data_IF_304670613658
#
_entry.id   IF_304670613658
#
_cell.length_a   1.000
_cell.length_b   1.000
_cell.length_c   1.000
_cell.angle_alpha   90.00
_cell.angle_beta   90.00
_cell.angle_gamma   90.00
#
_symmetry.space_group_name_H-M   'P 1'
#
loop_
_entity.id
_entity.type
_entity.pdbx_description
1 polymer ?
#
# COMPACT_ATOMS: atom_id res chain seq x y z
N UNK A 1 34.63 -23.20 30.15
CA UNK A 1 34.26 -23.11 29.00
C UNK A 1 32.91 -23.29 28.56
N UNK A 2 32.04 -24.57 29.23
CA UNK A 2 31.03 -24.47 28.67
C UNK A 2 29.55 -23.95 28.81
N UNK A 3 30.00 -23.47 29.95
CA UNK A 3 29.17 -22.23 30.87
C UNK A 3 29.12 -21.07 30.19
N UNK A 4 30.46 -20.44 29.48
CA UNK A 4 30.44 -19.15 29.01
C UNK A 4 29.98 -19.39 27.46
N UNK A 5 30.20 -20.78 26.42
CA UNK A 5 29.37 -20.87 25.11
C UNK A 5 28.23 -21.16 24.97
N UNK A 6 27.12 -21.60 26.66
CA UNK A 6 25.88 -21.44 26.60
C UNK A 6 25.31 -20.00 26.55
N UNK A 7 25.74 -19.30 27.22
CA UNK A 7 25.83 -17.65 27.85
C UNK A 7 25.85 -16.98 26.45
N UNK A 8 26.63 -17.47 25.70
CA UNK A 8 27.19 -16.66 24.14
C UNK A 8 25.90 -17.19 23.22
N UNK A 9 25.20 -18.31 23.31
CA UNK A 9 24.16 -18.93 22.74
C UNK A 9 22.77 -18.33 22.83
N UNK A 10 22.33 -18.42 24.16
CA UNK A 10 21.37 -17.63 24.66
C UNK A 10 21.36 -16.52 24.43
N UNK A 11 22.41 -15.39 24.20
CA UNK A 11 22.53 -13.75 24.18
C UNK A 11 22.35 -13.53 22.76
N UNK A 12 22.47 -14.53 21.75
CA UNK A 12 22.57 -14.49 20.38
C UNK A 12 21.29 -14.62 19.89
N UNK A 13 20.53 -15.77 20.04
CA UNK A 13 19.35 -15.87 20.11
C UNK A 13 17.97 -15.11 20.74
N UNK A 14 18.65 -14.43 21.77
CA UNK A 14 17.63 -13.38 22.49
C UNK A 14 18.04 -12.28 21.64
N UNK A 15 19.04 -11.57 21.05
CA UNK A 15 19.15 -10.59 19.97
C UNK A 15 18.88 -10.91 18.89
N UNK A 16 18.48 -12.11 18.20
CA UNK A 16 18.08 -12.67 16.99
C UNK A 16 16.35 -12.16 16.82
N UNK A 17 15.89 -12.22 18.10
CA UNK A 17 14.18 -12.74 18.65
C UNK A 17 13.96 -11.54 18.83
N UNK A 18 14.42 -10.29 19.20
CA UNK A 18 14.52 -9.21 19.59
C UNK A 18 15.01 -8.26 18.46
N UNK A 19 15.80 -8.25 17.60
CA UNK A 19 15.88 -8.13 16.16
C UNK A 19 14.86 -8.79 15.32
N UNK A 20 14.34 -9.70 15.37
CA UNK A 20 12.61 -10.43 14.51
C UNK A 20 11.89 -9.52 15.08
N UNK A 21 11.39 -9.31 15.73
CA UNK A 21 10.55 -8.45 16.84
C UNK A 21 10.45 -7.31 16.86
N UNK A 22 11.77 -6.47 16.54
CA UNK A 22 11.50 -4.87 16.30
C UNK A 22 11.53 -4.49 14.82
N UNK A 23 11.48 -5.71 13.81
CA UNK A 23 11.72 -5.73 12.51
C UNK A 23 10.29 -5.01 12.25
N UNK A 24 10.03 -3.84 12.51
CA UNK A 24 9.31 -2.85 11.72
C UNK A 24 9.16 -3.34 10.32
N UNK A 25 8.72 -3.86 9.66
CA UNK A 25 7.96 -4.23 8.05
C UNK A 25 7.80 -2.36 7.75
N UNK A 26 8.97 -1.57 7.24
CA UNK A 26 8.36 -0.39 6.15
C UNK A 26 8.52 -1.19 4.84
N UNK A 27 7.27 -0.82 4.39
CA UNK A 27 7.34 -0.82 3.14
C UNK A 27 7.47 0.73 2.16
N UNK A 28 8.42 0.58 1.46
CA UNK A 28 8.54 1.67 0.54
C UNK A 28 8.54 0.90 -1.07
N UNK A 29 7.58 1.47 -1.93
CA UNK A 29 7.73 0.68 -2.97
C UNK A 29 6.89 1.35 -3.82
N UNK A 30 7.02 0.83 -5.21
CA UNK A 30 5.64 1.40 -6.25
C UNK A 30 5.61 0.51 -6.98
N UNK A 31 4.21 0.62 -7.71
CA UNK A 31 3.01 -0.51 -8.59
C UNK A 31 2.94 0.24 -9.58
N UNK A 32 2.80 -0.22 -10.61
CA UNK A 32 1.99 -0.16 -11.70
C UNK A 32 1.39 -1.29 -12.24
N UNK A 33 -0.28 -0.41 -11.95
CA UNK A 33 -1.00 -1.59 -12.51
C UNK A 33 -2.10 -0.82 -13.78
N UNK A 34 -2.84 -1.81 -14.18
CA UNK A 34 -4.33 -1.38 -15.25
C UNK A 34 -5.16 -2.38 -14.85
N UNK A 35 -6.28 -1.19 -14.54
CA UNK A 35 -7.83 -1.98 -14.35
C UNK A 35 -8.53 -1.65 -15.66
N UNK A 36 -9.26 -3.00 -16.31
CA UNK A 36 -10.03 -2.66 -17.26
C UNK A 36 -11.24 -3.01 -17.01
N UNK A 37 -11.89 -2.14 -17.03
CA UNK A 37 -13.12 -2.67 -16.68
C UNK A 37 -14.51 -1.99 -17.41
N UNK A 38 -15.18 -2.66 -18.25
CA UNK A 38 -16.42 -2.08 -19.49
C UNK A 38 -15.92 -1.40 -20.62
N UNK A 39 -14.93 -2.37 -21.03
CA UNK A 39 -14.09 -1.32 -21.91
C UNK A 39 -13.29 0.00 -22.17
N UNK A 40 -13.05 0.67 -20.87
CA UNK A 40 -12.08 1.67 -20.04
C UNK A 40 -11.46 0.99 -19.69
N UNK A 41 -10.31 1.82 -19.74
CA UNK A 41 -8.58 1.41 -19.27
C UNK A 41 -8.28 2.37 -17.74
N UNK A 42 -8.21 2.02 -16.67
CA UNK A 42 -7.25 2.98 -15.94
C UNK A 42 -5.89 2.14 -15.67
N UNK A 43 -5.06 2.68 -15.91
CA UNK A 43 -3.76 3.18 -16.14
C UNK A 43 -3.20 3.57 -14.28
N UNK A 44 -2.55 3.07 -13.74
CA UNK A 44 -2.36 3.48 -12.31
C UNK A 44 -0.95 3.12 -11.77
N UNK A 45 -0.26 4.66 -11.39
CA UNK A 45 1.02 4.14 -10.73
C UNK A 45 0.58 4.59 -9.32
N UNK A 46 1.28 3.70 -8.42
CA UNK A 46 0.77 4.27 -6.83
C UNK A 46 2.26 3.60 -6.04
N UNK A 47 2.61 4.69 -5.64
CA UNK A 47 3.65 4.67 -4.37
C UNK A 47 3.14 4.43 -3.24
N UNK A 48 3.75 3.60 -2.32
CA UNK A 48 3.54 3.22 -0.59
C UNK A 48 4.68 3.64 0.01
N UNK A 49 4.83 4.56 0.76
CA UNK A 49 5.45 4.78 2.18
C UNK A 49 4.42 4.57 3.53
N UNK A 50 5.32 3.34 4.07
CA UNK A 50 4.85 2.70 5.43
C UNK A 50 5.51 2.65 6.45
N UNK A 51 5.33 3.12 7.48
CA UNK A 51 6.23 3.17 9.02
C UNK A 51 5.67 3.42 9.90
N UNK A 52 5.64 3.01 11.50
CA UNK A 52 5.41 2.92 12.34
C UNK A 52 3.96 3.35 13.15
N UNK A 53 3.21 2.72 11.85
CA UNK A 53 1.51 2.41 12.21
C UNK A 53 1.09 4.17 11.11
N UNK A 54 1.47 4.38 10.59
CA UNK A 54 1.34 5.98 9.53
C UNK A 54 1.72 5.43 7.98
N UNK A 55 1.03 5.76 7.31
CA UNK A 55 1.32 5.67 5.76
C UNK A 55 1.46 6.97 4.81
N UNK A 56 1.65 6.64 3.47
CA UNK A 56 1.36 8.04 2.44
C UNK A 56 1.20 7.10 1.43
N UNK A 57 -0.04 7.20 0.95
CA UNK A 57 0.17 6.61 -1.03
C UNK A 57 -0.10 8.11 -1.67
N UNK A 58 0.89 7.56 -2.82
CA UNK A 58 0.78 8.74 -4.08
C UNK A 58 0.44 8.08 -5.19
N UNK A 59 -1.15 8.35 -6.23
CA UNK A 59 -1.87 7.98 -6.81
C UNK A 59 -1.29 8.49 -8.25
N UNK A 60 -0.98 8.17 -9.49
CA UNK A 60 -1.07 8.90 -10.53
C UNK A 60 -1.69 8.07 -11.43
N UNK A 61 -2.54 8.39 -12.06
CA UNK A 61 -3.87 7.28 -12.97
C UNK A 61 -3.99 8.26 -13.87
N UNK A 62 -4.15 7.19 -15.53
CA UNK A 62 -4.98 7.99 -16.63
C UNK A 62 -5.99 6.77 -17.26
N UNK A 63 -6.99 7.60 -16.76
CA UNK A 63 -8.87 6.76 -17.54
C UNK A 63 -8.88 6.83 -18.64
N UNK A 64 -8.45 6.01 -19.53
CA UNK A 64 -8.80 6.02 -21.17
C UNK A 64 -10.18 5.84 -21.10
N UNK A 65 -11.29 6.36 -21.34
CA UNK A 65 -12.80 6.06 -22.35
C UNK A 65 -12.68 5.24 -23.39
N UNK A 66 -13.94 4.69 -23.80
CA UNK A 66 -14.19 4.51 -24.82
C UNK A 66 -13.93 5.03 -26.61
N UNK A 67 -13.93 6.13 -26.67
CA UNK A 67 -13.84 7.67 -27.40
C UNK A 67 -12.09 7.91 -27.18
N UNK A 68 -11.01 6.96 -27.00
CA UNK A 68 -10.00 7.24 -26.13
C UNK A 68 -9.76 8.54 -25.49
N UNK A 69 -10.83 9.21 -24.81
CA UNK A 69 -10.41 10.57 -24.38
C UNK A 69 -9.96 10.16 -22.95
N UNK A 70 -8.77 10.83 -22.60
CA UNK A 70 -8.23 10.70 -21.54
C UNK A 70 -8.49 11.66 -20.11
N UNK A 71 -8.47 11.26 -18.97
CA UNK A 71 -8.94 11.68 -17.81
C UNK A 71 -7.85 11.58 -16.70
N UNK A 72 -7.37 12.51 -16.02
CA UNK A 72 -5.63 11.97 -14.82
C UNK A 72 -6.46 12.27 -13.56
N UNK A 73 -5.98 11.36 -13.12
CA UNK A 73 -5.83 11.22 -11.20
C UNK A 73 -4.64 11.33 -10.83
N UNK A 74 -4.48 12.67 -10.01
CA UNK A 74 -3.32 12.72 -9.05
C UNK A 74 -3.56 13.24 -7.79
N UNK A 75 -3.21 12.47 -6.80
CA UNK A 75 -3.72 12.52 -5.65
C UNK A 75 -2.32 12.08 -4.74
N UNK A 76 -2.76 12.29 -3.33
CA UNK A 76 -1.92 11.86 -1.93
C UNK A 76 -3.13 11.60 -0.98
N UNK A 77 -2.63 10.65 -0.34
CA UNK A 77 -3.28 10.42 0.19
C UNK A 77 -2.64 9.77 2.09
N UNK A 78 -2.73 10.40 2.79
CA UNK A 78 -2.06 9.49 4.32
C UNK A 78 -3.06 9.27 5.18
N UNK A 79 -2.47 7.81 5.22
CA UNK A 79 -3.18 7.26 6.33
C UNK A 79 -2.38 6.54 7.70
N UNK A 80 -3.49 6.45 9.08
CA UNK A 80 -3.04 4.99 9.64
C UNK A 80 -3.37 4.14 9.43
N UNK A 81 -2.68 3.10 9.80
CA UNK A 81 -2.71 1.15 10.33
C UNK A 81 -2.69 0.94 11.13
N UNK A 82 -3.39 -0.32 11.61
CA UNK A 82 -3.28 -1.47 12.43
C UNK A 82 -2.82 -2.46 11.72
N UNK A 83 -2.01 -3.56 12.50
CA UNK A 83 -1.46 -4.87 11.67
C UNK A 83 -1.86 -5.98 12.85
N UNK A 84 -2.41 -6.76 12.02
CA UNK A 84 -2.99 -8.31 12.59
C UNK A 84 -2.02 -9.13 11.47
N UNK A 85 -0.68 -9.59 11.69
CA UNK A 85 0.32 -10.79 10.79
C UNK A 85 0.09 -9.67 9.39
N UNK A 86 -0.61 -10.29 8.61
CA UNK A 86 -0.26 -9.66 6.71
C UNK A 86 -1.88 -8.79 6.67
N UNK A 87 -2.43 -8.65 7.57
CA UNK A 87 -3.94 -7.82 7.58
C UNK A 87 -3.24 -6.02 8.10
N UNK A 88 -3.97 -5.17 7.42
CA UNK A 88 -3.24 -3.91 7.98
C UNK A 88 -4.70 -3.43 7.74
N UNK A 89 -5.64 -2.47 8.54
CA UNK A 89 -6.60 -1.94 8.82
C UNK A 89 -6.35 -0.88 8.54
N UNK A 90 -6.07 0.13 7.56
CA UNK A 90 -6.11 1.66 7.11
C UNK A 90 -6.88 2.13 7.20
N UNK A 91 -6.99 3.72 7.79
CA UNK A 91 -7.69 4.78 7.98
C UNK A 91 -7.33 6.05 7.68
N UNK A 92 -7.78 6.11 6.23
CA UNK A 92 -7.52 7.58 5.24
C UNK A 92 -7.48 8.84 6.14
N UNK A 93 -6.52 9.73 7.03
CA UNK A 93 -6.43 10.38 7.63
C UNK A 93 -6.41 12.04 6.81
N UNK A 94 -5.59 12.20 5.61
CA UNK A 94 -5.86 12.85 4.28
C UNK A 94 -6.02 12.61 3.43
N UNK A 95 -6.70 13.39 2.51
CA UNK A 95 -7.10 13.46 0.95
C UNK A 95 -6.56 14.59 0.37
N UNK A 96 -5.28 15.13 -0.50
CA UNK A 96 -4.97 15.96 -1.28
C UNK A 96 -4.88 15.70 -2.86
N UNK A 97 -5.77 15.77 -3.65
CA UNK A 97 -5.83 16.10 -5.06
C UNK A 97 -4.57 16.87 -5.44
N UNK A 98 -3.93 16.83 -6.30
CA UNK A 98 -2.72 17.71 -6.93
C UNK A 98 -3.52 19.00 -8.14
N UNK A 99 -2.94 19.80 -8.20
CA UNK A 99 -3.70 20.82 -9.48
C UNK A 99 -4.10 19.74 -11.09
N UNK A 100 -3.31 18.86 -10.99
CA UNK A 100 -3.16 18.27 -11.94
C UNK A 100 -4.55 16.97 -12.08
N UNK A 101 -4.87 17.01 -11.45
CA UNK A 101 -6.47 15.93 -10.63
C UNK A 101 -7.24 16.45 -12.34
N UNK A 102 -7.87 15.60 -12.72
CA UNK A 102 -9.07 15.92 -13.85
C UNK A 102 -10.36 15.12 -13.23
N UNK A 103 -9.76 13.80 -12.59
CA UNK A 103 -11.14 13.04 -12.61
C UNK A 103 -11.80 13.64 -11.61
N UNK A 104 -13.28 13.63 -11.97
CA UNK A 104 -14.50 13.88 -10.96
C UNK A 104 -14.59 13.16 -9.55
N UNK A 105 -15.15 13.52 -8.42
CA UNK A 105 -15.53 12.72 -7.40
C UNK A 105 -16.43 11.35 -8.00
N UNK A 106 -17.28 11.38 -9.40
CA UNK A 106 -18.23 10.37 -9.65
C UNK A 106 -17.36 9.36 -9.89
N UNK A 107 -16.26 10.09 -11.15
CA UNK A 107 -15.66 8.85 -11.72
C UNK A 107 -14.63 8.66 -10.82
N UNK A 108 -13.80 9.08 -9.69
CA UNK A 108 -13.26 8.21 -8.75
C UNK A 108 -13.65 7.10 -8.24
N UNK A 109 -15.30 7.37 -8.30
CA UNK A 109 -16.03 6.33 -6.71
C UNK A 109 -16.08 5.02 -8.20
N UNK A 110 -15.83 5.16 -9.12
CA UNK A 110 -16.35 4.02 -9.98
C UNK A 110 -15.27 3.00 -10.19
N UNK A 111 -13.99 3.65 -9.71
CA UNK A 111 -12.65 3.38 -9.99
C UNK A 111 -12.25 2.80 -8.92
N UNK A 112 -12.25 3.19 -7.41
CA UNK A 112 -11.50 3.52 -6.32
C UNK A 112 -12.07 3.35 -5.16
N UNK A 113 -11.62 2.35 -4.47
CA UNK A 113 -12.61 2.24 -3.04
C UNK A 113 -12.70 3.65 -2.31
N UNK A 114 -14.08 3.51 -1.03
CA UNK A 114 -14.18 5.29 -0.26
C UNK A 114 -12.62 5.91 -0.10
N UNK A 115 -11.62 4.80 0.79
CA UNK A 115 -10.43 5.00 1.36
C UNK A 115 -9.50 5.97 0.70
N UNK A 116 -9.93 5.89 -0.57
CA UNK A 116 -9.15 6.89 -1.40
C UNK A 116 -9.62 8.46 -1.96
N UNK A 117 -10.65 8.48 -1.07
CA UNK A 117 -11.83 9.28 -1.67
C UNK A 117 -12.30 9.93 -0.77
N UNK A 118 -12.36 9.58 0.70
CA UNK A 118 -13.12 10.01 1.70
C UNK A 118 -12.60 9.86 3.21
N UNK A 119 -11.71 10.88 3.49
CA UNK A 119 -11.29 10.93 4.49
C UNK A 119 -11.99 10.18 5.95
N UNK A 120 -11.69 9.46 6.53
CA UNK A 120 -11.84 8.19 7.59
C UNK A 120 -12.34 7.29 7.33
N UNK A 121 -12.44 6.94 6.10
CA UNK A 121 -13.15 5.95 5.42
C UNK A 121 -11.79 4.76 5.65
N UNK A 122 -12.12 3.47 5.83
CA UNK A 122 -11.31 2.42 6.47
C UNK A 122 -11.38 1.33 5.31
N UNK A 123 -9.79 0.33 4.69
CA UNK A 123 -9.63 -0.16 4.03
C UNK A 123 -8.47 -1.07 4.41
N UNK A 124 -9.44 -2.80 4.40
CA UNK A 124 -8.18 -4.14 4.81
C UNK A 124 -7.46 -3.92 3.35
N UNK A 125 -5.94 -3.88 3.71
CA UNK A 125 -4.69 -4.28 2.78
C UNK A 125 -4.43 -5.63 3.20
N UNK A 126 -4.32 -6.75 2.36
CA UNK A 126 -3.74 -8.18 3.12
C UNK A 126 -1.90 -7.92 1.97
N UNK A 127 -1.05 -7.36 2.71
CA UNK A 127 0.42 -7.06 2.31
C UNK A 127 1.10 -8.34 2.62
N UNK A 128 1.53 -9.21 1.57
CA UNK A 128 2.15 -10.74 1.47
C UNK A 128 3.30 -9.94 0.76
N UNK A 129 5.04 -10.53 1.58
CA UNK A 129 6.42 -10.05 0.67
C UNK A 129 6.03 -11.72 -0.25
N UNK A 130 6.55 -11.12 -1.44
CA UNK A 130 6.79 -12.43 -2.52
C UNK A 130 7.77 -12.68 -2.65
N UNK A 131 9.10 -11.90 -2.62
CA UNK A 131 10.27 -11.83 -2.76
C UNK A 131 11.32 -10.90 -2.34
N UNK A 132 12.83 -10.94 -2.55
CA UNK A 132 13.58 -10.03 -2.15
C UNK A 132 12.86 -8.29 -2.77
N UNK A 133 12.36 -7.62 -1.44
CA UNK A 133 12.17 -6.28 -1.94
C UNK A 133 10.70 -6.25 -2.79
N UNK A 134 10.14 -7.21 -3.14
CA UNK A 134 9.16 -7.26 -3.72
C UNK A 134 7.65 -7.26 -2.42
N UNK A 135 6.29 -7.04 -2.97
CA UNK A 135 5.10 -7.41 -1.88
C UNK A 135 3.86 -7.39 -2.70
N UNK A 136 3.06 -8.11 -3.08
CA UNK A 136 1.57 -8.22 -3.15
C UNK A 136 0.10 -7.60 -2.57
N UNK A 137 0.08 -6.74 -2.63
CA UNK A 137 -1.10 -5.81 -2.34
C UNK A 137 -2.48 -6.67 -2.54
N UNK A 138 -3.28 -6.63 -1.29
CA UNK A 138 -4.69 -7.68 -1.82
C UNK A 138 -5.81 -6.22 -1.27
N UNK A 139 -7.18 -6.74 -1.79
CA UNK A 139 -8.09 -5.76 -1.16
C UNK A 139 -9.00 -7.43 -0.62
N UNK A 140 -8.62 -7.65 0.29
CA UNK A 140 -9.34 -9.03 1.07
C UNK A 140 -8.41 -10.09 -0.10
N UNK A 141 -9.83 -11.50 -0.82
CA UNK A 141 -9.00 -12.39 -1.79
C UNK A 141 -8.16 -11.83 -2.89
N UNK A 142 -8.84 -10.55 -3.20
CA UNK A 142 -8.32 -10.06 -4.68
C UNK A 142 -6.97 -9.46 -4.49
N UNK A 143 -5.81 -9.42 -5.44
CA UNK A 143 -5.22 -8.89 -5.74
C UNK A 143 -5.31 -7.69 -6.15
N UNK A 144 -4.75 -6.54 -5.54
CA UNK A 144 -4.57 -5.35 -6.45
C UNK A 144 -3.45 -5.03 -7.24
N UNK A 145 -2.27 -5.03 -6.49
CA UNK A 145 -0.99 -5.01 -7.34
C UNK A 145 0.60 -5.77 -6.96
N UNK A 146 1.38 -5.39 -7.38
CA UNK A 146 2.67 -6.01 -7.22
C UNK A 146 3.75 -4.59 -7.52
N UNK A 147 3.67 -4.73 -5.92
CA UNK A 147 4.91 -3.20 -5.47
C UNK A 147 6.36 -4.12 -5.48
N UNK A 148 6.98 -3.24 -5.91
CA UNK A 148 8.61 -3.60 -5.61
C UNK A 148 9.12 -2.32 -5.22
N UNK A 149 10.21 -2.13 -4.84
CA UNK A 149 11.02 -1.15 -4.32
C UNK A 149 12.35 -0.94 -5.39
#
# INVERSE_FOLDING_TARGET
MKLTFLLAVIVMTAAGIVVFLFRQDSVHCIANSNYIRNGETFSVITSHDMREGHGVIAITGRLTDHDNNVTRLSKIIRFTYQREGDLYLARSTLIESSPDNQMSQQEQQKWLPAFFITVGATFPFVIKRTGIDTWTFYSGPVPLYLCEK
#
